data_IF_098817577906
#
_entry.id   IF_098817577906
#
_cell.length_a   1.000
_cell.length_b   1.000
_cell.length_c   1.000
_cell.angle_alpha   90.00
_cell.angle_beta   90.00
_cell.angle_gamma   90.00
#
_symmetry.space_group_name_H-M   'P 1'
#
loop_
_entity.id
_entity.type
_entity.pdbx_description
1 polymer ?
#
# COMPACT_ATOMS: atom_id res chain seq x y z
N UNK A 1 -10.74 -6.91 -0.01
CA UNK A 1 -9.42 -6.32 -0.45
C UNK A 1 -8.50 -6.59 0.71
N UNK A 2 -7.15 -6.96 0.51
CA UNK A 2 -6.23 -7.02 1.09
C UNK A 2 -4.95 -5.63 1.33
N UNK A 3 -4.44 -5.26 2.35
CA UNK A 3 -3.32 -4.64 2.38
C UNK A 3 -2.38 -4.85 1.67
N UNK A 4 -1.59 -4.19 0.40
CA UNK A 4 -0.60 -4.59 0.25
C UNK A 4 0.92 -3.62 0.98
N UNK A 5 0.46 -2.46 0.92
CA UNK A 5 1.59 -1.79 2.05
C UNK A 5 1.04 -0.75 2.67
N UNK A 6 1.67 -0.39 3.68
CA UNK A 6 1.22 1.28 4.21
C UNK A 6 2.76 2.30 4.49
N UNK A 7 2.28 2.96 4.16
CA UNK A 7 3.54 3.98 4.24
C UNK A 7 2.87 5.69 4.15
N UNK A 8 3.67 6.38 4.68
CA UNK A 8 3.37 7.95 5.09
C UNK A 8 3.88 8.48 3.89
N UNK A 9 4.68 8.09 3.10
CA UNK A 9 5.57 8.74 1.93
C UNK A 9 5.07 8.50 0.91
N UNK A 10 4.12 9.58 0.42
CA UNK A 10 3.24 9.83 -0.88
C UNK A 10 3.75 9.52 -1.79
N UNK A 11 5.27 9.72 -2.20
CA UNK A 11 6.16 9.29 -3.22
C UNK A 11 6.15 7.67 -3.42
N UNK A 12 6.07 6.92 -2.81
CA UNK A 12 6.07 4.96 -2.41
C UNK A 12 5.12 5.13 -2.92
N UNK A 13 3.84 5.24 -2.46
CA UNK A 13 2.34 5.41 -3.17
C UNK A 13 2.29 5.70 -4.48
N UNK A 14 2.79 6.45 -5.44
CA UNK A 14 2.76 6.87 -6.35
C UNK A 14 3.64 6.08 -7.08
N UNK A 15 4.46 5.17 -6.93
CA UNK A 15 5.45 4.74 -7.41
C UNK A 15 4.83 3.25 -7.70
N UNK A 16 4.40 2.72 -6.48
CA UNK A 16 3.65 1.55 -6.53
C UNK A 16 2.56 1.52 -7.28
N UNK A 17 1.81 2.36 -7.10
CA UNK A 17 0.72 2.72 -8.10
C UNK A 17 0.96 2.51 -9.50
N UNK A 18 2.05 3.49 -10.00
CA UNK A 18 1.97 3.12 -11.25
C UNK A 18 2.74 1.49 -11.83
N UNK A 19 3.48 1.21 -10.93
CA UNK A 19 3.32 -0.83 -11.37
C UNK A 19 2.80 -1.23 -10.85
N UNK A 20 1.64 -1.26 -10.29
CA UNK A 20 0.77 -2.14 -10.14
C UNK A 20 0.14 -2.02 -11.74
N UNK A 21 -0.03 -0.61 -11.79
CA UNK A 21 -1.22 -0.48 -13.40
C UNK A 21 -0.42 -1.04 -14.18
N UNK A 22 0.86 -0.48 -14.16
CA UNK A 22 1.53 -1.38 -15.70
C UNK A 22 1.58 -2.83 -15.65
N UNK A 23 1.08 -3.42 -14.30
CA UNK A 23 0.91 -5.32 -14.60
C UNK A 23 -0.62 -5.25 -14.66
N UNK A 24 -1.37 -4.54 -14.70
CA UNK A 24 -3.09 -4.30 -15.64
C UNK A 24 -3.89 -4.84 -13.72
N UNK A 25 -3.06 -4.47 -12.53
CA UNK A 25 -3.58 -4.73 -11.66
C UNK A 25 -4.22 -3.59 -10.67
N UNK A 26 -5.01 -3.50 -10.40
CA UNK A 26 -5.84 -2.44 -9.88
C UNK A 26 -5.18 -2.20 -8.10
N UNK A 27 -5.18 -0.97 -7.89
CA UNK A 27 -5.56 -0.89 -6.44
C UNK A 27 -5.94 0.24 -5.93
N UNK A 28 -5.97 0.25 -4.83
CA UNK A 28 -7.19 1.20 -3.98
C UNK A 28 -6.23 2.18 -3.32
N UNK A 29 -6.41 3.42 -2.96
CA UNK A 29 -5.58 3.87 -1.78
C UNK A 29 -6.70 4.30 -0.69
N UNK A 30 -6.00 3.81 0.27
CA UNK A 30 -6.95 4.46 1.70
C UNK A 30 -6.29 5.14 2.79
N UNK A 31 -6.45 6.04 3.31
CA UNK A 31 -6.07 6.59 4.40
C UNK A 31 -6.13 5.78 5.26
N UNK A 32 -5.40 5.72 6.62
CA UNK A 32 -5.80 5.51 7.73
C UNK A 32 -6.54 6.49 8.64
N UNK A 33 -7.64 6.03 8.65
CA UNK A 33 -8.34 7.31 9.22
C UNK A 33 -7.88 7.40 10.86
N UNK A 34 -7.11 8.09 11.55
CA UNK A 34 -6.99 8.29 12.86
C UNK A 34 -7.65 9.55 13.19
N UNK A 35 -7.77 9.05 14.43
CA UNK A 35 -7.98 10.35 15.31
C UNK A 35 -7.45 11.51 15.20
N UNK A 36 -7.35 12.17 14.32
CA UNK A 36 -6.36 12.98 14.22
C UNK A 36 -6.25 13.91 15.44
N UNK A 37 -7.14 13.83 16.73
CA UNK A 37 -6.83 14.67 17.39
C UNK A 37 -5.79 14.76 18.31
N UNK A 38 -4.66 13.75 18.17
CA UNK A 38 -3.66 13.83 18.88
C UNK A 38 -3.30 14.30 18.60
N UNK A 39 -2.78 14.90 17.46
CA UNK A 39 -2.05 16.10 17.16
C UNK A 39 -0.43 15.56 16.55
N UNK A 40 -1.14 14.80 16.12
CA UNK A 40 0.01 14.09 15.22
C UNK A 40 -0.31 14.58 13.40
N UNK A 41 0.13 15.86 13.75
CA UNK A 41 0.07 16.16 12.19
C UNK A 41 0.77 16.11 11.28
N UNK A 42 0.11 16.10 10.20
CA UNK A 42 0.85 16.07 9.22
C UNK A 42 1.32 14.96 8.44
N UNK A 43 1.18 13.62 9.36
CA UNK A 43 1.86 12.51 8.58
C UNK A 43 0.94 11.47 8.84
N UNK A 44 0.38 11.33 8.14
CA UNK A 44 -0.79 10.34 8.45
C UNK A 44 -0.87 9.15 7.50
N UNK A 45 -0.53 7.82 7.53
CA UNK A 45 0.19 6.80 6.41
C UNK A 45 -1.27 6.65 5.76
N UNK A 46 -0.64 5.87 4.78
CA UNK A 46 -1.70 6.16 3.80
C UNK A 46 -1.26 4.14 3.17
N UNK A 47 -2.40 3.27 2.87
CA UNK A 47 -3.02 2.34 2.86
C UNK A 47 -2.57 1.68 1.17
N UNK A 48 -2.09 1.15 0.68
CA UNK A 48 -2.25 0.78 -0.77
C UNK A 48 -2.83 -0.50 -0.86
N UNK A 49 -4.20 -0.87 -0.94
CA UNK A 49 -5.00 -2.20 -1.13
C UNK A 49 -4.99 -2.06 -2.18
N UNK A 50 -5.03 -3.53 -2.57
CA UNK A 50 -5.61 -4.80 -4.12
C UNK A 50 -6.28 -5.62 -3.44
N UNK A 51 -6.92 -6.58 -4.57
CA UNK A 51 -7.91 -7.66 -4.61
C UNK A 51 -7.46 -8.48 -3.76
N UNK A 52 -8.20 -9.72 -3.37
CA UNK A 52 -7.16 -10.41 -2.95
C UNK A 52 -6.50 -11.74 -3.94
N UNK A 53 -7.45 -11.26 -5.01
CA UNK A 53 -6.96 -12.56 -6.17
C UNK A 53 -5.53 -12.07 -6.35
N UNK A 54 -5.51 -10.43 -6.67
CA UNK A 54 -4.08 -10.01 -7.36
C UNK A 54 -2.75 -9.85 -6.25
N UNK A 55 -2.96 -10.45 -5.01
CA UNK A 55 -1.87 -9.98 -4.29
C UNK A 55 -0.40 -10.86 -4.04
N UNK A 56 -0.71 -11.72 -4.49
CA UNK A 56 0.65 -12.87 -5.07
C UNK A 56 1.41 -11.95 -6.00
N UNK A 57 0.47 -11.64 -7.14
CA UNK A 57 1.51 -10.80 -8.46
C UNK A 57 1.74 -9.75 -7.45
N UNK A 58 0.44 -8.47 -6.98
CA UNK A 58 1.10 -7.50 -6.74
C UNK A 58 2.43 -7.66 -5.98
N UNK A 59 2.56 -8.43 -4.76
CA UNK A 59 3.79 -8.50 -4.13
C UNK A 59 4.82 -8.58 -4.45
N UNK A 60 4.78 -9.50 -5.70
CA UNK A 60 5.84 -10.04 -6.16
C UNK A 60 6.46 -8.75 -7.23
N UNK A 61 5.70 -7.77 -7.69
CA UNK A 61 6.00 -6.34 -8.18
C UNK A 61 6.93 -5.28 -7.56
N UNK A 62 6.23 -5.74 -6.24
CA UNK A 62 6.52 -4.79 -4.80
C UNK A 62 8.36 -5.53 -4.77
N UNK A 63 8.32 -6.63 -4.76
CA UNK A 63 9.23 -7.53 -4.04
C UNK A 63 10.39 -6.93 -5.12
N UNK A 64 10.04 -6.75 -6.19
CA UNK A 64 11.31 -7.09 -7.40
C UNK A 64 11.81 -5.70 -7.52
N UNK A 65 10.80 -4.39 -6.91
CA UNK A 65 11.77 -3.18 -6.99
C UNK A 65 11.80 -2.99 -5.86
N UNK A 66 11.89 -3.31 -4.69
CA UNK A 66 12.82 -2.95 -3.14
C UNK A 66 11.30 -2.26 -2.82
N UNK A 67 10.55 -2.66 -2.81
CA UNK A 67 9.14 -1.54 -2.01
C UNK A 67 8.59 -2.54 -0.70
N UNK A 68 8.98 -2.31 0.40
CA UNK A 68 8.72 -2.57 1.49
C UNK A 68 7.04 -3.34 1.33
N UNK A 69 6.37 -3.84 2.23
CA UNK A 69 4.94 -4.29 1.85
C UNK A 69 4.49 -4.61 3.05
N UNK A 70 3.47 -4.59 3.57
CA UNK A 70 2.82 -5.03 5.00
C UNK A 70 3.11 -6.61 4.65
N UNK A 71 3.53 -6.82 6.09
CA UNK A 71 3.96 -8.37 6.36
C UNK A 71 2.96 -8.76 6.69
N UNK A 72 1.89 -9.78 6.79
CA UNK A 72 0.73 -10.49 7.10
C UNK A 72 1.27 -11.28 7.88
N UNK A 73 1.14 -10.57 9.43
CA UNK A 73 1.44 -11.99 10.52
C UNK A 73 0.73 -12.32 10.96
N UNK A 74 0.21 -13.12 10.44
CA UNK A 74 -1.23 -13.82 10.95
C UNK A 74 -0.72 -14.72 10.76
N UNK A 75 0.05 -15.41 11.00
CA UNK A 75 0.51 -16.68 11.26
C UNK A 75 0.65 -16.84 12.69
#
# INVERSE_FOLDING_TARGET
MRELLRTNDPTIIAYASALLQGEGIDCFQMDVHMSVLEGSIGVLPRRLMVRQRDMFRARAVMIDNDIPISEDRSA
#
